data_IF_145308801415
#
_entry.id   IF_145308801415
#
_cell.length_a   1.000
_cell.length_b   1.000
_cell.length_c   1.000
_cell.angle_alpha   90.00
_cell.angle_beta   90.00
_cell.angle_gamma   90.00
#
_symmetry.space_group_name_H-M   'P 1'
#
loop_
_entity.id
_entity.type
_entity.pdbx_description
1 polymer ?
#
# COMPACT_ATOMS: atom_id res chain seq x y z
N UNK A 1 -11.82 12.48 11.69
CA UNK A 1 -11.97 11.24 11.30
C UNK A 1 -11.52 10.24 12.40
N UNK A 2 -10.31 10.22 12.77
CA UNK A 2 -9.70 8.94 13.77
C UNK A 2 -10.54 8.96 15.23
N UNK A 3 -10.79 10.13 15.66
CA UNK A 3 -11.85 10.32 16.73
C UNK A 3 -13.45 9.74 16.28
N UNK A 4 -13.62 10.11 15.31
CA UNK A 4 -15.45 9.79 14.85
C UNK A 4 -15.32 8.58 14.87
N UNK A 5 -14.42 7.50 14.24
CA UNK A 5 -14.53 6.27 13.92
C UNK A 5 -13.82 5.78 14.99
N UNK A 6 -12.79 5.84 15.61
CA UNK A 6 -12.07 4.74 17.00
C UNK A 6 -12.73 4.15 17.27
N UNK A 7 -13.85 3.38 17.53
CA UNK A 7 -14.54 2.23 18.07
C UNK A 7 -14.42 1.08 16.55
N UNK A 8 -15.24 1.55 15.45
CA UNK A 8 -15.22 0.97 13.97
C UNK A 8 -13.96 0.24 13.78
N UNK A 9 -12.50 1.24 13.85
CA UNK A 9 -11.07 1.39 13.62
C UNK A 9 -10.66 0.25 13.97
N UNK A 10 -10.79 0.14 15.48
CA UNK A 10 -10.29 -1.12 16.21
C UNK A 10 -11.01 -2.24 15.97
N UNK A 11 -12.34 -2.28 15.60
CA UNK A 11 -12.86 -3.54 15.60
C UNK A 11 -12.67 -4.23 14.04
N UNK A 12 -12.56 -3.14 12.93
CA UNK A 12 -11.60 -3.83 11.83
C UNK A 12 -10.26 -3.78 12.17
N UNK A 13 -9.72 -3.19 12.76
CA UNK A 13 -7.85 -3.72 12.88
C UNK A 13 -7.86 -5.16 13.81
N UNK A 14 -8.46 -5.28 14.28
CA UNK A 14 -8.49 -6.69 15.33
C UNK A 14 -8.96 -7.64 14.49
N UNK A 15 -10.28 -7.42 13.57
CA UNK A 15 -10.39 -8.81 12.88
C UNK A 15 -9.31 -8.87 11.32
N UNK A 16 -8.91 -7.83 10.70
CA UNK A 16 -8.03 -8.06 9.91
C UNK A 16 -6.53 -8.03 10.16
N UNK A 17 -6.24 -7.68 11.57
CA UNK A 17 -4.99 -8.03 12.23
C UNK A 17 -3.92 -6.92 11.39
N UNK A 18 -4.54 -5.71 11.38
CA UNK A 18 -3.74 -4.28 10.67
C UNK A 18 -3.82 -3.06 11.63
N UNK A 19 -2.66 -2.35 11.92
CA UNK A 19 -2.71 -1.07 12.70
C UNK A 19 -3.84 -0.47 12.26
N UNK A 20 -4.70 0.26 12.62
CA UNK A 20 -5.53 1.70 12.49
C UNK A 20 -5.17 2.34 11.77
N UNK A 21 -3.78 2.84 12.01
CA UNK A 21 -3.11 3.75 11.04
C UNK A 21 -2.76 4.04 9.55
N UNK A 22 -2.66 2.29 9.13
CA UNK A 22 -1.95 2.39 7.70
C UNK A 22 -3.65 2.35 6.81
N UNK A 23 -4.68 1.96 7.37
CA UNK A 23 -6.11 2.13 6.59
C UNK A 23 -6.32 3.74 6.63
N UNK A 24 -6.32 4.43 7.30
CA UNK A 24 -5.99 6.08 7.36
C UNK A 24 -4.93 6.77 6.63
N UNK A 25 -3.92 6.13 6.84
CA UNK A 25 -2.91 6.53 5.23
C UNK A 25 -3.32 6.26 4.41
N UNK A 26 -3.51 4.76 3.87
CA UNK A 26 -4.43 4.83 2.53
C UNK A 26 -5.38 5.66 2.50
N UNK A 27 -6.55 5.30 3.10
CA UNK A 27 -8.12 6.37 2.49
C UNK A 27 -7.34 7.84 2.33
N UNK A 28 -6.23 8.72 3.07
CA UNK A 28 -5.80 9.55 2.86
C UNK A 28 -5.36 9.98 1.72
N UNK A 29 -4.10 8.84 1.80
CA UNK A 29 -3.73 9.26 0.11
C UNK A 29 -4.44 9.54 -1.45
N UNK A 30 -5.09 7.94 -1.40
CA UNK A 30 -6.10 7.71 -2.65
C UNK A 30 -6.94 8.51 -3.04
N UNK A 31 -7.72 9.52 -1.51
CA UNK A 31 -9.08 10.08 -2.08
C UNK A 31 -8.69 11.01 -1.15
N UNK A 32 -7.99 11.15 -0.53
CA UNK A 32 -8.44 13.03 0.54
C UNK A 32 -9.49 12.20 1.50
N UNK A 33 -9.22 10.64 2.14
CA UNK A 33 -10.67 10.40 2.86
C UNK A 33 -12.03 11.02 2.05
N UNK A 34 -12.27 10.24 1.04
CA UNK A 34 -13.26 10.38 0.05
C UNK A 34 -13.56 11.74 -0.70
N UNK A 35 -13.18 12.59 -0.31
CA UNK A 35 -13.75 13.98 -1.06
C UNK A 35 -12.79 14.27 -2.20
N UNK A 36 -12.36 13.32 -3.05
CA UNK A 36 -11.56 12.85 -4.38
C UNK A 36 -11.77 11.76 -5.12
N UNK A 37 -12.72 11.45 -5.03
CA UNK A 37 -12.92 9.64 -5.74
C UNK A 37 -12.64 9.52 -7.18
N UNK A 38 -12.77 10.63 -7.89
CA UNK A 38 -13.26 10.53 -9.52
C UNK A 38 -14.83 10.93 -9.59
N UNK A 39 -14.73 11.33 -11.12
CA UNK A 39 -16.12 11.28 -11.27
C UNK A 39 -16.43 10.58 -12.87
N UNK A 40 -15.78 9.52 -13.30
CA UNK A 40 -15.48 9.66 -14.52
C UNK A 40 -16.47 8.00 -14.61
N UNK A 41 -17.20 7.67 -15.41
CA UNK A 41 -17.91 6.50 -15.60
C UNK A 41 -16.50 5.01 -15.48
N UNK A 42 -16.83 4.05 -14.85
CA UNK A 42 -15.62 3.23 -14.58
C UNK A 42 -15.32 2.11 -15.96
N UNK A 43 -16.81 1.80 -16.35
CA UNK A 43 -16.65 1.43 -18.09
C UNK A 43 -15.63 1.98 -19.21
N UNK A 44 -16.17 3.25 -19.08
CA UNK A 44 -16.05 4.33 -20.19
C UNK A 44 -14.60 4.48 -19.73
N UNK A 45 -13.95 4.48 -18.99
CA UNK A 45 -12.68 5.12 -18.73
C UNK A 45 -11.42 3.96 -19.21
N UNK A 46 -11.98 2.42 -18.28
CA UNK A 46 -11.50 1.40 -18.64
C UNK A 46 -11.38 1.13 -19.85
N UNK A 47 -12.33 1.11 -20.80
CA UNK A 47 -12.79 0.63 -22.12
C UNK A 47 -11.50 1.40 -23.18
N UNK A 48 -11.38 2.76 -22.82
CA UNK A 48 -10.17 3.95 -23.50
C UNK A 48 -9.47 3.35 -23.21
N UNK A 49 -8.85 3.42 -21.95
CA UNK A 49 -7.83 2.50 -21.61
C UNK A 49 -6.99 1.45 -22.49
N UNK A 50 -7.99 0.58 -21.99
CA UNK A 50 -7.72 -0.93 -23.12
C UNK A 50 -7.69 -0.50 -24.90
N UNK A 51 -8.16 0.31 -25.28
CA UNK A 51 -7.59 0.75 -26.79
C UNK A 51 -6.68 1.66 -26.96
N UNK A 52 -5.46 2.20 -25.61
CA UNK A 52 -4.60 1.89 -26.40
C UNK A 52 -3.58 1.27 -25.53
N UNK A 53 -2.50 1.04 -26.90
CA UNK A 53 -1.75 0.04 -27.23
C UNK A 53 -0.57 -0.06 -25.85
N UNK A 54 -0.39 0.82 -25.11
CA UNK A 54 0.80 0.86 -24.03
C UNK A 54 0.34 -0.17 -22.89
N UNK A 55 -0.91 -0.57 -22.71
CA UNK A 55 -1.58 -1.10 -21.15
C UNK A 55 -2.62 -2.01 -21.61
N UNK A 56 -3.16 -1.95 -22.85
CA UNK A 56 -4.45 -2.93 -23.46
C UNK A 56 -4.48 -4.05 -22.57
N UNK A 57 -3.23 -5.02 -22.56
CA UNK A 57 -4.37 -6.06 -21.87
C UNK A 57 -3.87 -5.75 -20.29
N UNK A 58 -3.71 -5.01 -19.55
CA UNK A 58 -4.14 -4.70 -18.84
C UNK A 58 -5.38 -4.35 -18.35
N UNK A 59 -5.38 -3.11 -19.05
CA UNK A 59 -7.30 -2.53 -19.00
C UNK A 59 -8.22 -3.58 -19.30
N UNK A 60 -8.00 -4.27 -20.38
CA UNK A 60 -9.10 -5.27 -20.74
C UNK A 60 -9.48 -5.97 -19.90
N UNK A 61 -7.75 -6.03 -18.64
CA UNK A 61 -8.76 -7.26 -17.55
C UNK A 61 -9.75 -6.47 -16.24
N UNK A 62 -8.88 -5.24 -16.67
CA UNK A 62 -10.18 -4.21 -15.93
C UNK A 62 -11.62 -4.11 -16.38
N UNK A 63 -11.99 -3.80 -17.52
CA UNK A 63 -12.63 -3.91 -18.65
C UNK A 63 -13.90 -4.88 -18.11
N UNK A 64 -13.01 -6.46 -18.33
CA UNK A 64 -14.10 -7.60 -18.23
C UNK A 64 -14.18 -7.80 -16.48
N UNK A 65 -13.33 -6.99 -15.33
CA UNK A 65 -13.99 -6.99 -13.91
C UNK A 65 -14.65 -6.09 -14.11
N UNK A 66 -14.54 -4.43 -14.66
CA UNK A 66 -16.01 -3.95 -14.41
C UNK A 66 -17.40 -4.24 -14.75
N UNK A 67 -17.10 -5.22 -15.97
CA UNK A 67 -18.21 -5.57 -16.56
C UNK A 67 -18.94 -6.91 -15.24
N UNK A 68 -18.37 -7.74 -14.92
CA UNK A 68 -18.41 -8.50 -13.96
C UNK A 68 -18.89 -8.23 -12.52
N UNK A 69 -18.34 -6.86 -12.26
CA UNK A 69 -18.98 -6.22 -10.76
C UNK A 69 -20.34 -5.73 -11.40
N UNK A 70 -20.68 -5.31 -12.42
CA UNK A 70 -22.43 -4.82 -12.69
C UNK A 70 -23.47 -6.38 -13.54
N UNK A 71 -22.68 -6.83 -13.59
CA UNK A 71 -23.26 -8.62 -14.24
C UNK A 71 -23.50 -9.10 -12.99
N UNK A 72 -22.62 -9.60 -11.32
CA UNK A 72 -22.89 -10.14 -10.47
C UNK A 72 -24.05 -8.82 -10.06
N UNK A 73 -24.30 -8.01 -10.14
CA UNK A 73 -24.73 -7.12 -9.23
C UNK A 73 -24.21 -6.66 -7.92
N UNK A 74 -22.33 -6.57 -7.84
CA UNK A 74 -21.99 -6.02 -6.59
C UNK A 74 -22.31 -4.30 -6.38
N UNK A 75 -22.64 -3.74 -6.74
CA UNK A 75 -22.96 -2.61 -6.86
C UNK A 75 -24.00 -2.36 -8.10
N UNK A 76 -24.80 -1.17 -7.60
CA UNK A 76 -25.54 -0.93 -8.34
C UNK A 76 -25.56 0.08 -9.83
N UNK A 77 -26.28 -0.27 -10.49
CA UNK A 77 -26.02 0.73 -11.94
C UNK A 77 -25.78 1.98 -11.65
N UNK A 78 -24.64 2.79 -12.52
CA UNK A 78 -24.36 3.95 -12.43
C UNK A 78 -23.63 4.27 -10.90
N UNK A 79 -23.38 3.67 -10.08
CA UNK A 79 -22.59 3.86 -9.15
C UNK A 79 -21.05 3.45 -8.80
N UNK A 80 -20.99 2.78 -10.41
CA UNK A 80 -19.30 2.26 -10.95
C UNK A 80 -18.46 3.54 -11.49
N UNK A 81 -18.33 4.59 -10.34
CA UNK A 81 -17.69 6.03 -10.80
C UNK A 81 -16.39 5.92 -10.30
N UNK A 82 -14.74 6.55 -10.74
CA UNK A 82 -14.18 6.59 -10.32
C UNK A 82 -13.32 7.51 -10.84
N UNK A 83 -11.73 7.34 -10.87
CA UNK A 83 -10.96 7.92 -11.25
C UNK A 83 -10.94 7.64 -13.10
N UNK A 84 -10.13 8.58 -13.80
CA UNK A 84 -9.62 8.50 -15.21
C UNK A 84 -9.16 7.14 -15.09
N UNK A 85 -8.38 6.50 -14.64
CA UNK A 85 -7.86 5.39 -14.54
C UNK A 85 -8.16 4.04 -14.03
N UNK A 86 -9.72 4.04 -13.68
CA UNK A 86 -10.61 2.83 -13.42
C UNK A 86 -10.45 2.83 -12.32
N UNK A 87 -10.12 3.39 -11.02
CA UNK A 87 -9.77 3.43 -9.77
C UNK A 87 -11.20 3.70 -8.95
N UNK A 88 -11.77 3.09 -8.63
CA UNK A 88 -12.99 3.78 -7.80
C UNK A 88 -13.33 3.73 -5.95
N UNK A 89 -14.11 4.52 -5.83
CA UNK A 89 -14.28 4.67 -4.03
C UNK A 89 -13.39 5.40 -3.49
N UNK A 90 -13.48 5.06 -2.29
CA UNK A 90 -12.54 6.07 -1.26
C UNK A 90 -11.01 5.49 -1.31
N UNK A 91 -11.27 4.15 -1.71
CA UNK A 91 -9.83 3.11 -1.84
C UNK A 91 -9.40 3.21 -2.73
N UNK A 92 -9.68 3.87 -4.07
CA UNK A 92 -9.42 3.93 -5.48
C UNK A 92 -8.65 2.40 -5.59
N UNK A 93 -9.46 1.60 -5.41
CA UNK A 93 -9.68 0.04 -6.18
C UNK A 93 -9.57 -0.16 -7.63
N UNK A 94 -8.92 -0.67 -8.34
CA UNK A 94 -8.97 -0.95 -9.80
C UNK A 94 -10.12 -2.37 -9.91
N UNK A 95 -10.88 -2.57 -10.83
CA UNK A 95 -11.79 -3.12 -10.33
C UNK A 95 -11.51 -4.61 -10.60
N UNK A 96 -10.32 -4.99 -10.85
CA UNK A 96 -9.63 -6.22 -10.64
C UNK A 96 -9.60 -6.75 -8.86
N UNK A 97 -9.19 -5.67 -8.12
CA UNK A 97 -8.87 -5.32 -7.18
C UNK A 97 -10.09 -5.20 -5.85
N UNK A 98 -10.70 -4.34 -6.30
CA UNK A 98 -11.80 -4.77 -6.09
C UNK A 98 -13.13 -6.14 -5.98
N UNK A 99 -12.85 -6.71 -6.78
CA UNK A 99 -13.52 -8.43 -6.86
C UNK A 99 -13.02 -9.38 -5.79
N UNK A 100 -11.74 -8.82 -5.70
CA UNK A 100 -10.66 -9.81 -5.17
C UNK A 100 -10.63 -9.49 -3.45
N UNK A 101 -10.88 -8.01 -3.22
CA UNK A 101 -10.82 -7.19 -1.83
C UNK A 101 -11.73 -6.44 -1.10
N UNK A 102 -12.50 -6.31 -2.04
CA UNK A 102 -14.02 -5.26 -1.48
C UNK A 102 -14.52 -6.33 -0.42
N UNK A 103 -14.96 -5.63 0.54
CA UNK A 103 -15.31 -5.92 1.84
C UNK A 103 -16.65 -5.61 2.07
N UNK A 104 -17.89 -5.91 2.31
CA UNK A 104 -19.03 -5.40 3.06
C UNK A 104 -19.42 -5.76 4.36
N UNK A 105 -18.90 -4.91 4.92
CA UNK A 105 -18.30 -4.98 6.61
C UNK A 105 -19.85 -4.64 7.48
N UNK A 106 -21.28 -4.30 6.99
CA UNK A 106 -22.16 -3.69 7.71
C UNK A 106 -23.64 -4.79 7.20
N UNK A 107 -22.82 -5.76 5.78
CA UNK A 107 -24.09 -6.25 5.34
C UNK A 107 -25.11 -5.37 4.46
N UNK A 108 -24.92 -4.52 4.26
CA UNK A 108 -26.01 -3.40 3.13
C UNK A 108 -25.29 -3.76 2.12
N UNK A 109 -24.38 -4.54 1.39
CA UNK A 109 -24.16 -4.78 0.15
C UNK A 109 -22.69 -3.78 0.31
N UNK A 110 -21.56 -3.91 -1.12
CA UNK A 110 -20.02 -3.20 -0.63
C UNK A 110 -20.63 -1.58 -1.35
N UNK A 111 -20.15 -0.47 -0.09
CA UNK A 111 -20.18 0.86 -0.65
C UNK A 111 -19.00 1.12 -0.25
N UNK A 112 -17.95 0.85 -0.97
CA UNK A 112 -16.78 1.68 -0.56
C UNK A 112 -17.20 3.69 -1.47
N UNK A 113 -17.64 4.01 -2.05
CA UNK A 113 -17.91 5.47 -1.95
C UNK A 113 -18.70 5.96 -1.02
N UNK A 114 -19.88 5.85 0.10
CA UNK A 114 -19.91 6.38 0.89
C UNK A 114 -19.80 5.62 2.36
N UNK A 115 -19.69 4.38 2.07
CA UNK A 115 -19.45 3.70 3.60
C UNK A 115 -18.06 3.95 3.75
N UNK A 116 -17.75 4.10 5.12
CA UNK A 116 -16.62 4.36 6.03
C UNK A 116 -16.00 3.15 6.54
N UNK A 117 -17.14 2.41 6.66
CA UNK A 117 -16.63 0.79 7.53
C UNK A 117 -16.42 0.13 6.32
N UNK A 118 -16.92 0.03 5.03
CA UNK A 118 -16.42 -0.76 3.80
C UNK A 118 -15.36 -0.32 3.31
N UNK A 119 -14.96 0.92 2.98
CA UNK A 119 -13.55 1.63 2.99
C UNK A 119 -12.63 1.14 3.97
N UNK A 120 -12.70 1.21 4.98
CA UNK A 120 -11.76 0.32 5.90
C UNK A 120 -11.82 -0.73 5.79
N UNK A 121 -12.81 -1.27 6.11
CA UNK A 121 -12.66 -2.84 5.94
C UNK A 121 -12.01 -3.56 4.43
N UNK A 122 -12.41 -2.55 2.99
CA UNK A 122 -11.83 -3.35 2.06
C UNK A 122 -10.24 -2.97 2.05
N UNK A 123 -9.95 -1.88 2.75
CA UNK A 123 -8.61 -1.14 2.76
C UNK A 123 -7.79 -2.69 3.26
N UNK A 124 -8.30 -2.54 4.65
CA UNK A 124 -7.95 -3.84 5.72
C UNK A 124 -7.49 -4.98 4.75
N UNK A 125 -8.88 -5.52 4.43
CA UNK A 125 -8.76 -6.69 3.73
C UNK A 125 -7.09 -6.82 2.65
N UNK A 126 -7.47 -5.76 1.62
CA UNK A 126 -6.39 -5.84 0.37
C UNK A 126 -5.12 -5.72 1.45
N UNK A 127 -4.43 -5.12 2.14
CA UNK A 127 -3.63 -4.74 3.31
C UNK A 127 -2.87 -6.26 3.62
N UNK A 128 -3.79 -7.41 4.01
CA UNK A 128 -3.64 -7.91 4.73
C UNK A 128 -3.97 -9.64 3.87
N UNK A 129 -4.30 -9.22 3.03
CA UNK A 129 -4.67 -10.64 2.47
C UNK A 129 -3.48 -10.76 0.84
N UNK A 130 -3.09 -9.64 0.42
CA UNK A 130 -2.19 -9.39 -0.83
C UNK A 130 -0.87 -10.35 -1.05
N UNK A 131 -1.07 -11.04 -1.92
CA UNK A 131 0.21 -12.27 -2.54
C UNK A 131 0.77 -13.23 -1.23
N UNK A 132 0.04 -13.38 -0.30
CA UNK A 132 0.09 -14.26 0.64
C UNK A 132 1.22 -14.13 1.62
N UNK A 133 1.64 -12.73 1.64
CA UNK A 133 2.61 -12.19 2.17
C UNK A 133 1.45 -11.73 3.80
N UNK A 134 2.01 -12.49 4.67
CA UNK A 134 1.15 -11.86 6.03
C UNK A 134 1.44 -10.70 6.73
N UNK A 135 0.61 -9.60 6.38
CA UNK A 135 0.59 -8.47 7.55
C UNK A 135 1.31 -8.88 9.11
N UNK A 136 1.99 -8.04 9.81
CA UNK A 136 2.33 -8.56 10.77
C UNK A 136 1.77 -6.98 11.89
N UNK A 137 1.19 -7.63 12.74
CA UNK A 137 0.32 -6.33 13.38
C UNK A 137 1.27 -5.90 14.43
N UNK A 138 2.46 -6.53 15.26
CA UNK A 138 3.69 -6.52 15.77
C UNK A 138 4.82 -5.81 15.01
N UNK A 139 4.96 -5.31 13.70
CA UNK A 139 5.59 -4.56 12.95
C UNK A 139 5.25 -3.45 12.25
N UNK A 140 6.05 -2.37 12.05
CA UNK A 140 5.58 -1.16 11.75
C UNK A 140 6.32 -1.44 9.98
N UNK A 141 6.17 -0.38 9.09
CA UNK A 141 6.54 -0.76 7.64
C UNK A 141 8.21 -0.32 7.37
N UNK A 142 8.51 0.29 7.86
CA UNK A 142 10.09 -0.02 8.55
C UNK A 142 10.69 1.38 9.21
N UNK A 143 11.83 1.68 8.82
CA UNK A 143 12.23 3.77 9.47
C UNK A 143 13.06 3.88 8.62
N UNK A 144 13.01 5.42 8.32
CA UNK A 144 14.39 5.70 8.20
C UNK A 144 15.78 6.01 9.07
N UNK A 145 17.22 5.58 7.93
CA UNK A 145 18.64 5.64 8.63
C UNK A 145 19.45 6.58 8.35
N UNK A 146 20.23 6.34 9.47
CA UNK A 146 21.08 7.31 8.64
C UNK A 146 22.22 6.08 8.34
N UNK A 147 23.09 6.30 6.64
CA UNK A 147 24.37 5.45 6.19
C UNK A 147 25.25 5.45 6.72
N UNK A 148 26.14 5.00 6.72
CA UNK A 148 27.90 5.00 7.06
C UNK A 148 28.40 5.85 6.71
N UNK A 149 29.43 6.45 6.99
CA UNK A 149 30.39 7.61 5.55
C UNK A 149 30.55 6.61 4.43
N UNK A 150 30.90 5.56 4.43
CA UNK A 150 31.59 4.89 3.35
C UNK A 150 30.28 3.96 2.17
N UNK A 151 29.20 4.91 2.26
CA UNK A 151 28.18 4.61 2.09
C UNK A 151 27.85 4.59 0.28
N UNK A 152 29.30 5.08 -0.14
CA UNK A 152 29.19 4.86 -1.78
C UNK A 152 29.71 3.64 -1.97
N UNK A 153 31.05 3.11 -1.44
CA UNK A 153 31.44 1.68 -1.47
C UNK A 153 30.72 0.52 -1.39
N UNK A 154 29.75 0.81 -0.23
CA UNK A 154 29.00 -0.23 0.29
C UNK A 154 27.59 -0.04 -0.94
N UNK A 155 26.50 0.30 -1.18
CA UNK A 155 25.84 0.76 -2.32
C UNK A 155 26.47 0.38 -3.46
N UNK A 156 27.32 0.52 -4.22
CA UNK A 156 27.61 -0.26 -5.29
C UNK A 156 27.97 -1.76 -4.93
N UNK A 157 28.01 -2.37 -3.70
CA UNK A 157 28.21 -3.73 -3.80
C UNK A 157 27.04 -4.34 -3.20
N UNK A 158 26.45 -3.70 -2.90
CA UNK A 158 24.48 -4.25 -2.57
C UNK A 158 24.00 -4.79 -3.08
N UNK A 159 23.58 -6.49 -2.84
CA UNK A 159 22.53 -6.83 -3.82
C UNK A 159 21.60 -6.60 -3.71
N UNK A 160 20.55 -6.46 -4.93
CA UNK A 160 19.36 -6.32 -4.88
C UNK A 160 18.55 -7.42 -5.15
N UNK A 161 17.44 -7.48 -4.43
CA UNK A 161 16.33 -8.63 -4.77
C UNK A 161 16.08 -8.14 -5.93
N UNK A 162 15.69 -9.33 -6.84
CA UNK A 162 15.26 -9.35 -8.21
C UNK A 162 13.53 -10.73 -8.40
N UNK A 163 13.01 -10.08 -7.89
CA UNK A 163 11.57 -10.79 -7.91
C UNK A 163 10.88 -10.24 -9.48
N UNK A 164 9.76 -11.53 -9.84
CA UNK A 164 9.21 -10.83 -11.15
C UNK A 164 7.70 -9.51 -10.76
N UNK A 165 7.35 -9.04 -11.63
CA UNK A 165 6.33 -7.68 -11.00
C UNK A 165 6.96 -6.70 -10.74
N UNK A 166 6.43 -5.97 -9.69
CA UNK A 166 6.75 -4.55 -9.32
C UNK A 166 8.10 -3.99 -9.21
N UNK A 167 8.57 -3.17 -10.02
CA UNK A 167 10.10 -2.67 -10.29
C UNK A 167 10.41 -2.35 -9.34
N UNK A 168 9.38 -1.42 -7.95
CA UNK A 168 9.70 -0.89 -6.83
C UNK A 168 10.36 -2.10 -5.94
N UNK A 169 10.22 -3.14 -6.14
CA UNK A 169 10.70 -4.31 -4.93
C UNK A 169 11.70 -4.82 -5.32
N UNK A 170 12.28 -4.58 -6.91
CA UNK A 170 13.34 -5.02 -7.58
C UNK A 170 14.74 -3.80 -6.86
N UNK A 171 14.05 -2.68 -6.14
CA UNK A 171 15.37 -1.48 -5.89
C UNK A 171 15.59 -1.67 -4.21
N UNK A 172 14.82 -2.45 -4.01
CA UNK A 172 15.58 -3.09 -2.40
C UNK A 172 16.64 -3.93 -2.38
N UNK A 173 17.12 -4.06 -0.93
CA UNK A 173 18.53 -4.81 -0.82
C UNK A 173 18.11 -6.34 -0.38
N UNK A 174 18.19 -7.11 -0.55
CA UNK A 174 18.48 -8.69 -0.06
C UNK A 174 18.23 -8.52 1.40
N UNK A 175 17.51 -9.17 2.43
CA UNK A 175 17.19 -9.04 3.71
C UNK A 175 18.65 -9.01 4.31
N UNK A 176 18.44 -8.51 5.64
CA UNK A 176 19.40 -8.52 6.64
C UNK A 176 18.57 -8.08 7.87
N UNK A 177 19.50 -8.78 9.38
CA UNK A 177 18.75 -8.41 10.48
C UNK A 177 19.23 -6.90 10.67
N UNK A 178 18.41 -6.67 11.58
CA UNK A 178 18.48 -5.16 12.20
C UNK A 178 19.91 -5.01 13.13
N UNK A 179 20.20 -5.91 13.32
CA UNK A 179 21.69 -6.06 13.94
C UNK A 179 22.98 -5.76 13.22
N UNK A 180 22.64 -6.76 11.85
CA UNK A 180 23.29 -6.60 10.72
C UNK A 180 23.75 -5.16 10.07
N UNK A 181 22.50 -4.73 9.78
CA UNK A 181 22.71 -3.06 9.35
C UNK A 181 23.29 -2.80 10.55
N UNK A 182 23.11 -2.36 11.78
CA UNK A 182 24.10 -1.82 12.74
C UNK A 182 25.70 -2.32 12.46
N UNK A 183 26.26 -3.27 12.53
CA UNK A 183 27.22 -3.55 12.30
C UNK A 183 28.05 -2.65 10.92
N UNK A 184 27.13 -2.81 10.11
CA UNK A 184 27.28 -2.29 8.68
C UNK A 184 27.33 -0.39 8.71
N UNK A 185 27.34 0.12 9.83
CA UNK A 185 27.35 1.21 10.08
C UNK A 185 25.93 2.02 10.28
N UNK A 186 24.77 1.52 9.93
CA UNK A 186 23.61 2.65 9.61
C UNK A 186 22.96 2.70 10.92
N UNK A 187 22.78 3.39 11.70
CA UNK A 187 21.84 4.02 12.55
C UNK A 187 20.41 4.80 11.95
N UNK A 188 20.27 4.92 13.39
CA UNK A 188 18.56 5.60 13.66
C UNK A 188 18.87 6.90 12.68
N UNK A 189 17.50 7.85 12.96
CA UNK A 189 17.63 9.10 12.85
C UNK A 189 18.76 10.10 13.90
N UNK A 190 18.70 9.79 14.96
CA UNK A 190 18.92 10.53 15.99
C UNK A 190 20.28 9.91 16.31
N UNK A 191 20.92 9.23 15.65
CA UNK A 191 23.01 8.95 15.52
C UNK A 191 22.95 7.75 16.92
N UNK A 192 21.96 6.66 16.89
CA UNK A 192 21.93 5.90 17.63
C UNK A 192 22.34 4.35 17.21
N UNK A 193 22.35 3.34 17.78
CA UNK A 193 22.41 1.95 17.33
C UNK A 193 20.99 1.74 16.66
N UNK A 194 20.38 0.56 15.54
CA UNK A 194 19.39 0.31 15.48
C UNK A 194 18.87 -0.81 16.68
N UNK A 195 17.57 -0.78 16.37
CA UNK A 195 16.97 -1.93 18.09
C UNK A 195 17.31 -3.48 17.34
N UNK A 196 18.08 -3.69 18.43
CA UNK A 196 18.02 -5.41 18.44
C UNK A 196 17.34 -5.99 18.62
N UNK A 197 16.63 -6.36 17.59
CA UNK A 197 15.46 -7.13 16.54
C UNK A 197 16.20 -8.35 15.78
N UNK A 198 16.85 -8.96 15.92
CA UNK A 198 17.53 -10.25 15.04
C UNK A 198 16.23 -11.10 14.90
N UNK A 199 14.86 -11.36 15.20
CA UNK A 199 13.53 -11.72 14.39
C UNK A 199 13.41 -10.51 13.14
N UNK A 200 13.73 -9.91 13.45
CA UNK A 200 13.03 -8.79 12.09
C UNK A 200 14.23 -8.50 11.28
N UNK A 201 13.75 -8.97 10.16
CA UNK A 201 14.15 -8.34 8.80
C UNK A 201 14.05 -7.57 8.27
N UNK A 202 15.08 -6.78 7.68
CA UNK A 202 14.79 -5.20 6.92
C UNK A 202 15.82 -4.95 5.42
N UNK A 203 15.15 -4.29 4.22
CA UNK A 203 15.59 -4.64 3.31
C UNK A 203 16.02 -2.37 3.09
N UNK A 204 17.30 -2.46 3.12
CA UNK A 204 17.37 -1.05 1.97
C UNK A 204 16.81 -0.17 1.18
N UNK A 205 16.20 0.59 0.84
CA UNK A 205 15.55 1.25 0.48
C UNK A 205 16.17 2.98 0.01
N UNK A 206 16.67 3.24 -1.03
CA UNK A 206 17.06 5.12 -1.15
C UNK A 206 16.17 5.07 -2.38
N UNK A 207 14.99 6.20 -2.76
CA UNK A 207 14.28 6.00 -3.37
C UNK A 207 15.38 7.20 -4.61
N UNK A 208 15.86 8.14 -4.23
CA UNK A 208 16.60 9.13 -4.45
C UNK A 208 17.96 8.79 -4.76
N UNK A 209 18.39 7.56 -4.33
CA UNK A 209 19.79 7.08 -4.34
C UNK A 209 20.72 8.05 -3.24
N UNK A 210 22.18 7.17 -3.25
CA UNK A 210 22.97 7.59 -2.27
C UNK A 210 23.38 8.79 -1.55
N UNK A 211 22.86 9.79 -2.42
CA UNK A 211 22.90 11.67 -1.39
C UNK A 211 21.30 11.76 -1.06
N UNK A 212 19.94 11.00 -1.07
CA UNK A 212 18.93 11.21 -0.94
C UNK A 212 18.77 10.36 0.75
N UNK A 213 17.55 10.25 0.94
CA UNK A 213 17.12 10.09 2.41
C UNK A 213 17.03 8.40 2.12
N UNK A 214 17.47 7.59 3.27
CA UNK A 214 17.67 5.90 2.73
C UNK A 214 16.39 5.59 4.01
N UNK A 215 16.22 4.25 4.05
CA UNK A 215 14.86 3.76 4.68
C UNK A 215 15.10 2.07 4.77
N UNK A 216 15.25 1.58 5.91
CA UNK A 216 15.11 0.30 6.59
C UNK A 216 13.96 -0.22 6.21
N UNK A 217 13.33 -0.47 5.63
CA UNK A 217 11.35 -1.55 5.18
C UNK A 217 11.71 -2.48 5.62
N UNK A 218 10.37 -2.84 5.92
CA UNK A 218 10.10 -4.31 6.82
C UNK A 218 9.31 -5.13 5.86
N UNK A 219 8.57 -6.22 6.37
CA UNK A 219 7.73 -7.22 5.30
C UNK A 219 6.50 -6.81 4.85
N UNK A 220 5.89 -5.80 5.97
CA UNK A 220 4.64 -5.15 5.81
C UNK A 220 4.76 -3.91 4.38
N UNK A 221 6.18 -3.33 4.58
CA UNK A 221 6.14 -2.26 3.58
C UNK A 221 6.16 -3.06 2.26
N UNK A 222 5.94 -4.55 1.66
CA UNK A 222 5.62 -5.01 0.79
C UNK A 222 4.38 -5.31 0.59
N UNK A 223 3.70 -4.99 1.63
CA UNK A 223 2.20 -4.87 0.96
C UNK A 223 1.59 -3.69 0.91
N UNK A 224 2.39 -2.74 1.12
CA UNK A 224 1.89 -1.25 1.06
C UNK A 224 2.51 -1.06 -0.63
N UNK A 225 3.57 -1.94 -1.10
CA UNK A 225 3.89 -1.55 -2.73
C UNK A 225 3.23 -2.50 -3.78
N UNK A 226 2.27 -3.59 -2.93
CA UNK A 226 1.12 -3.69 -4.25
C UNK A 226 -0.03 -3.58 -4.70
N UNK A 227 -0.21 -2.57 -3.07
CA UNK A 227 -1.23 -1.57 -3.20
C UNK A 227 -1.00 -0.65 -4.33
N UNK A 228 0.30 -0.07 -4.31
CA UNK A 228 0.54 0.93 -5.88
C UNK A 228 1.91 0.33 -6.04
N UNK A 229 2.61 0.28 -6.67
CA UNK A 229 3.84 -0.15 -7.33
C UNK A 229 4.91 1.07 -7.22
N UNK A 230 4.96 1.63 -6.41
CA UNK A 230 5.93 3.15 -6.33
C UNK A 230 6.60 3.09 -4.69
N UNK A 231 7.76 3.34 -4.83
CA UNK A 231 8.73 3.49 -3.38
C UNK A 231 8.32 4.75 -2.37
N UNK A 232 8.09 5.90 -3.39
CA UNK A 232 7.29 7.12 -3.57
C UNK A 232 6.31 6.61 -2.38
N UNK A 233 5.40 6.31 -3.12
CA UNK A 233 3.97 5.95 -2.67
C UNK A 233 3.93 5.19 -1.58
N UNK A 234 4.69 4.26 -1.07
CA UNK A 234 4.61 3.34 -0.22
C UNK A 234 5.58 3.79 0.95
N UNK A 235 7.14 4.82 0.93
CA UNK A 235 7.20 5.48 1.79
C UNK A 235 6.23 6.45 2.42
N UNK A 236 5.17 7.18 1.36
CA UNK A 236 4.54 8.17 2.13
C UNK A 236 3.08 7.71 2.72
N UNK A 237 2.99 6.04 2.74
CA UNK A 237 2.10 5.80 3.24
C UNK A 237 2.48 5.47 4.41
N UNK A 238 3.91 5.42 4.47
CA UNK A 238 4.55 4.69 5.87
C UNK A 238 4.85 5.50 6.95
N UNK A 239 5.63 6.74 5.92
CA UNK A 239 5.33 8.21 7.15
C UNK A 239 4.31 9.09 7.38
N UNK A 240 3.44 9.01 6.65
CA UNK A 240 1.96 9.15 6.69
C UNK A 240 1.22 8.79 8.15
N UNK A 241 1.50 7.18 7.89
CA UNK A 241 1.30 6.48 9.42
C UNK A 241 1.81 6.66 10.85
N UNK A 242 2.83 6.67 10.92
CA UNK A 242 3.99 7.67 11.82
C UNK A 242 3.23 8.74 12.60
N UNK A 243 2.88 9.62 11.51
CA UNK A 243 2.37 11.03 11.66
C UNK A 243 0.93 11.06 12.30
N UNK A 244 0.11 9.75 12.04
CA UNK A 244 -0.83 9.76 12.31
C UNK A 244 -0.98 9.22 13.97
N UNK A 245 -0.01 8.36 14.50
CA UNK A 245 0.27 7.49 15.48
C UNK A 245 0.63 8.55 16.84
N UNK A 246 1.42 9.72 16.05
CA UNK A 246 1.62 10.59 17.33
C UNK A 246 1.03 11.70 17.48
#
# INVERSE_FOLDING_TARGET
MLKDYDGLLLEISNFFGIQPRFIIAVLGMESFYGRNQGKIDTITAVTTLAFDRRRSNFYRKQLFAALKILDDELVPSGQLIGSWGGAVGMTQMIPTTFIESAYDWDGGGIDIWNSFADAFASTANYLTSINKNPWSIDSTWGREVLPPKNIKIFYSSLEQENPKGCGAVKRRSIPKTLPEWSELGFRTINNTDLPKRADLEARLVAPDGIDGRMFLVYPNYKNILYYNCSSYYALSIGLLSDEINN
#
